data_IF_255509537292
#
_entry.id   IF_255509537292
#
_cell.length_a   1.000
_cell.length_b   1.000
_cell.length_c   1.000
_cell.angle_alpha   90.00
_cell.angle_beta   90.00
_cell.angle_gamma   90.00
#
_symmetry.space_group_name_H-M   'P 1'
#
loop_
_entity.id
_entity.type
_entity.pdbx_description
1 polymer ?
#
# COMPACT_ATOMS: atom_id res chain seq x y z
N UNK A 1 13.46 -49.91 -6.93
CA UNK A 1 14.11 -48.53 -7.05
C UNK A 1 12.64 -46.96 -7.07
N UNK A 2 11.81 -46.98 -6.33
CA UNK A 2 10.44 -45.97 -5.64
C UNK A 2 10.69 -46.06 -4.46
N UNK A 3 11.26 -46.07 -3.55
CA UNK A 3 11.19 -45.77 -1.99
C UNK A 3 12.34 -44.91 -1.51
N UNK A 4 13.76 -44.72 -2.61
CA UNK A 4 14.67 -44.06 -2.50
C UNK A 4 14.33 -42.77 -3.26
N UNK A 5 13.45 -42.45 -4.05
CA UNK A 5 13.06 -41.24 -4.71
C UNK A 5 12.18 -40.79 -3.64
N UNK A 6 11.53 -41.36 -2.87
CA UNK A 6 10.23 -40.68 -1.74
C UNK A 6 11.11 -40.25 -0.41
N UNK A 7 12.11 -41.25 0.10
CA UNK A 7 13.37 -40.54 0.77
C UNK A 7 13.75 -38.92 0.17
N UNK A 8 14.36 -39.18 -1.29
CA UNK A 8 14.60 -37.80 -1.24
C UNK A 8 13.93 -36.56 -1.21
N UNK A 9 12.93 -37.01 -1.88
CA UNK A 9 11.64 -35.93 -1.66
C UNK A 9 11.49 -35.44 -0.17
N UNK A 10 11.48 -35.79 0.66
CA UNK A 10 11.00 -35.86 1.92
C UNK A 10 11.91 -34.91 2.70
N UNK A 11 13.29 -35.67 1.91
CA UNK A 11 14.61 -34.94 2.96
C UNK A 11 14.79 -33.48 2.24
N UNK A 12 14.79 -33.51 1.37
CA UNK A 12 14.34 -32.14 0.37
C UNK A 12 13.30 -31.06 0.75
N UNK A 13 12.04 -31.66 0.89
CA UNK A 13 11.23 -30.80 1.45
C UNK A 13 11.63 -30.28 2.96
N UNK A 14 12.12 -30.96 3.61
CA UNK A 14 12.53 -30.78 5.47
C UNK A 14 13.80 -29.83 5.03
N UNK A 15 14.69 -30.33 4.69
CA UNK A 15 15.79 -28.86 4.04
C UNK A 15 15.44 -27.81 4.24
N UNK A 16 14.65 -27.77 2.88
CA UNK A 16 13.93 -26.24 2.67
C UNK A 16 12.84 -25.69 3.39
N UNK A 17 12.26 -26.74 4.10
CA UNK A 17 11.71 -26.03 5.15
C UNK A 17 12.06 -25.44 6.11
N UNK A 18 13.47 -26.27 6.70
CA UNK A 18 14.20 -25.63 7.59
C UNK A 18 15.52 -24.70 7.28
N UNK A 19 15.74 -24.51 6.33
CA UNK A 19 16.18 -22.73 5.42
C UNK A 19 15.31 -21.91 5.02
N UNK A 20 14.33 -22.16 5.06
CA UNK A 20 13.22 -21.08 5.19
C UNK A 20 12.64 -20.67 6.58
N UNK A 21 13.02 -21.56 7.79
CA UNK A 21 12.18 -21.22 9.13
C UNK A 21 13.67 -21.02 9.61
N UNK A 22 14.66 -20.67 9.59
CA UNK A 22 16.77 -20.49 9.78
C UNK A 22 16.47 -19.16 9.33
N UNK A 23 15.99 -18.79 8.01
CA UNK A 23 15.82 -17.50 6.98
C UNK A 23 15.03 -16.46 8.17
N UNK A 24 13.80 -16.78 8.31
CA UNK A 24 12.86 -15.91 9.10
C UNK A 24 12.84 -15.77 10.67
N UNK A 25 13.89 -16.69 11.68
CA UNK A 25 14.46 -16.51 12.53
C UNK A 25 15.93 -15.44 13.01
N UNK A 26 16.69 -15.48 12.05
CA UNK A 26 17.49 -14.47 11.85
C UNK A 26 17.41 -13.12 10.69
N UNK A 27 16.08 -13.25 10.01
CA UNK A 27 15.31 -11.64 9.77
C UNK A 27 15.07 -10.66 11.09
N UNK A 28 15.38 -9.55 10.82
CA UNK A 28 15.24 -8.42 11.53
C UNK A 28 13.31 -8.22 11.95
N UNK A 29 12.58 -9.04 11.31
CA UNK A 29 11.03 -8.65 11.00
C UNK A 29 10.79 -9.93 10.19
N UNK A 30 9.25 -10.15 10.54
CA UNK A 30 8.57 -10.87 9.57
C UNK A 30 7.63 -10.18 8.61
N UNK A 31 7.94 -10.50 7.52
CA UNK A 31 7.27 -9.87 6.28
C UNK A 31 5.46 -9.74 6.11
N UNK A 32 5.24 -8.53 5.88
CA UNK A 32 4.13 -7.97 5.15
C UNK A 32 4.08 -7.36 4.13
N UNK A 33 3.08 -8.41 2.75
CA UNK A 33 2.74 -8.07 1.81
C UNK A 33 1.56 -8.17 1.20
N UNK A 34 0.84 -7.83 1.24
CA UNK A 34 -1.03 -7.97 0.69
C UNK A 34 -0.99 -5.80 -0.20
N UNK A 35 -2.11 -6.43 -1.06
CA UNK A 35 -2.64 -5.44 -1.91
C UNK A 35 -4.22 -5.04 -0.83
N UNK A 36 -4.33 -3.73 -1.38
CA UNK A 36 -5.98 -3.04 -1.37
C UNK A 36 -5.85 -3.27 -3.02
N UNK A 37 -7.00 -3.56 -3.51
CA UNK A 37 -7.57 -3.45 -4.88
C UNK A 37 -8.83 -1.94 -5.24
N UNK A 38 -7.77 -1.34 -5.90
CA UNK A 38 -8.63 0.07 -5.74
C UNK A 38 -9.49 0.11 -7.39
N UNK A 39 -10.79 0.36 -6.90
CA UNK A 39 -11.74 0.58 -8.11
C UNK A 39 -10.56 1.75 -8.92
N UNK A 40 -10.51 1.32 -10.19
CA UNK A 40 -9.83 2.36 -11.07
C UNK A 40 -11.06 4.00 -11.79
N UNK A 41 -12.31 3.75 -11.84
CA UNK A 41 -13.32 4.24 -11.68
C UNK A 41 -13.52 5.32 -10.34
N UNK A 42 -12.93 5.19 -9.15
CA UNK A 42 -12.34 6.21 -7.96
C UNK A 42 -11.04 6.76 -8.46
N UNK A 43 -10.32 6.62 -8.81
CA UNK A 43 -8.95 7.33 -9.44
C UNK A 43 -9.35 8.85 -9.82
N UNK A 44 -9.07 10.45 -9.37
CA UNK A 44 -9.18 11.29 -9.84
C UNK A 44 -8.08 12.30 -9.59
N UNK A 45 -7.82 13.37 -9.99
CA UNK A 45 -7.06 14.48 -10.24
C UNK A 45 -7.89 15.34 -8.61
N UNK A 46 -7.29 15.89 -7.74
CA UNK A 46 -7.94 16.25 -6.33
C UNK A 46 -7.82 17.93 -6.90
N UNK A 47 -8.92 18.65 -6.47
CA UNK A 47 -9.35 19.63 -6.71
C UNK A 47 -8.98 20.57 -5.07
N UNK A 48 -8.91 22.07 -5.23
CA UNK A 48 -8.49 23.07 -4.13
C UNK A 48 -9.02 22.65 -2.64
N UNK A 49 -10.30 22.41 -3.01
CA UNK A 49 -10.80 21.85 -1.66
C UNK A 49 -10.75 20.34 -1.32
N UNK A 50 -10.52 19.91 -2.02
CA UNK A 50 -10.29 18.39 -1.67
C UNK A 50 -8.50 18.51 -0.70
N UNK A 51 -7.80 18.91 -1.39
CA UNK A 51 -6.43 19.34 -0.95
C UNK A 51 -6.31 19.94 0.25
N UNK A 52 -7.15 21.34 0.99
CA UNK A 52 -7.17 21.42 2.16
C UNK A 52 -7.87 20.52 3.08
N UNK A 53 -8.85 19.63 2.30
CA UNK A 53 -9.43 19.18 3.59
C UNK A 53 -8.30 17.89 4.05
N UNK A 54 -7.28 17.52 2.87
CA UNK A 54 -6.72 16.13 3.05
C UNK A 54 -5.24 16.93 4.17
N UNK A 55 -5.17 18.48 3.90
CA UNK A 55 -3.73 18.81 5.18
C UNK A 55 -4.70 18.37 6.34
N UNK A 56 -5.68 18.49 6.93
CA UNK A 56 -5.81 18.28 8.31
C UNK A 56 -5.66 16.96 8.81
N UNK A 57 -5.12 15.86 8.07
CA UNK A 57 -4.31 14.89 7.98
C UNK A 57 -3.32 14.87 8.82
N UNK A 58 -3.01 15.06 9.78
CA UNK A 58 -1.43 15.38 10.63
C UNK A 58 -0.20 14.36 9.78
N UNK A 59 -0.48 12.78 8.94
CA UNK A 59 0.55 12.33 9.03
C UNK A 59 1.10 12.65 7.58
N UNK A 60 0.18 13.59 6.54
CA UNK A 60 0.63 13.85 5.23
C UNK A 60 0.57 15.54 5.06
N UNK A 61 0.09 16.46 6.16
CA UNK A 61 -0.03 17.87 6.13
C UNK A 61 1.17 18.35 5.35
N UNK A 62 2.92 18.42 6.16
CA UNK A 62 3.65 18.80 5.01
C UNK A 62 4.06 18.00 4.03
N UNK A 63 3.48 16.61 3.58
CA UNK A 63 3.72 16.56 2.28
C UNK A 63 3.08 17.28 1.02
N UNK A 64 1.98 17.09 1.69
CA UNK A 64 1.10 17.82 0.84
C UNK A 64 1.31 19.17 0.73
N UNK A 65 1.67 19.96 1.73
CA UNK A 65 2.35 22.01 1.25
C UNK A 65 3.48 21.64 0.29
N UNK A 66 4.56 20.77 0.83
CA UNK A 66 5.60 20.88 -0.06
C UNK A 66 5.53 20.39 -1.72
N UNK A 67 4.55 19.16 -1.32
CA UNK A 67 4.19 18.48 -3.16
C UNK A 67 3.19 19.97 -3.88
N UNK A 68 2.39 20.63 -3.34
CA UNK A 68 1.55 21.62 -3.24
C UNK A 68 2.25 23.08 -4.39
N UNK A 69 2.99 23.07 -3.45
CA UNK A 69 4.40 24.30 -3.71
C UNK A 69 5.39 23.47 -5.04
N UNK A 70 6.03 22.55 -5.03
CA UNK A 70 6.73 21.97 -6.38
C UNK A 70 6.18 22.27 -7.57
N UNK A 71 4.47 21.82 -6.96
CA UNK A 71 3.31 21.51 -8.56
C UNK A 71 3.60 23.17 -8.79
N UNK A 72 2.94 23.90 -8.17
CA UNK A 72 2.98 25.52 -8.62
C UNK A 72 3.91 26.11 -8.76
N UNK A 73 5.30 26.06 -8.78
CA UNK A 73 6.36 25.99 -9.09
C UNK A 73 7.04 25.75 -10.43
N UNK A 74 6.54 24.42 -10.61
CA UNK A 74 6.88 24.05 -11.94
C UNK A 74 5.67 24.30 -12.81
N UNK A 75 4.60 24.27 -12.74
CA UNK A 75 3.30 24.77 -13.50
C UNK A 75 3.56 26.27 -13.83
N UNK A 76 4.10 27.37 -13.03
CA UNK A 76 4.30 28.75 -12.77
C UNK A 76 5.62 28.97 -14.31
N UNK A 77 6.62 27.91 -13.76
CA UNK A 77 7.40 27.80 -14.75
C UNK A 77 7.70 27.67 -16.14
N UNK A 78 6.68 26.72 -16.35
CA UNK A 78 6.29 26.64 -17.77
C UNK A 78 5.50 26.68 -18.52
N UNK A 79 4.46 28.08 -17.33
CA UNK A 79 2.96 28.85 -18.58
C UNK A 79 1.73 27.97 -18.54
N UNK A 80 1.85 27.02 -17.76
CA UNK A 80 0.99 25.98 -17.93
C UNK A 80 -0.76 26.74 -17.75
N UNK A 81 -1.29 26.52 -18.91
CA UNK A 81 -2.31 27.13 -18.50
C UNK A 81 -3.49 26.39 -17.56
N UNK A 82 -3.94 26.30 -16.45
CA UNK A 82 -5.14 25.76 -15.51
C UNK A 82 -6.05 25.75 -15.55
N UNK A 83 -7.10 26.36 -16.60
CA UNK A 83 -8.31 25.95 -17.04
C UNK A 83 -9.08 24.67 -16.82
N UNK A 84 -8.14 23.73 -17.37
CA UNK A 84 -8.30 21.93 -17.00
C UNK A 84 -7.20 21.74 -15.83
N UNK A 85 -7.83 20.65 -14.99
CA UNK A 85 -6.92 19.93 -14.05
C UNK A 85 -5.75 18.98 -15.16
N UNK A 86 -6.37 18.85 -15.89
CA UNK A 86 -5.68 17.65 -17.13
C UNK A 86 -4.25 18.40 -17.13
N UNK A 87 -4.03 19.94 -17.58
CA UNK A 87 -2.62 20.54 -18.20
C UNK A 87 -1.85 20.28 -16.92
N UNK A 88 -0.69 20.03 -17.06
CA UNK A 88 0.35 20.53 -16.25
C UNK A 88 0.59 19.21 -14.78
N UNK A 89 0.81 19.57 -13.64
CA UNK A 89 1.21 18.75 -12.53
C UNK A 89 -0.25 18.98 -11.88
N UNK A 90 -0.61 17.90 -11.60
CA UNK A 90 -1.47 17.59 -10.37
C UNK A 90 -1.16 16.58 -9.49
N UNK A 91 -1.74 16.94 -8.07
CA UNK A 91 -1.82 15.67 -7.30
C UNK A 91 -3.59 14.57 -7.96
N UNK A 92 -3.39 13.81 -7.45
CA UNK A 92 -4.33 12.88 -7.51
C UNK A 92 -4.78 12.26 -6.24
N UNK A 93 -5.98 11.72 -6.41
CA UNK A 93 -6.30 10.86 -4.51
C UNK A 93 -5.60 9.68 -4.27
N UNK A 94 -5.14 8.69 -5.33
CA UNK A 94 -4.36 7.61 -5.50
C UNK A 94 -2.95 8.12 -5.17
N UNK A 95 -2.55 9.12 -5.09
CA UNK A 95 -1.50 9.43 -5.00
C UNK A 95 -0.99 9.71 -3.92
N UNK A 96 -1.73 10.48 -3.20
CA UNK A 96 -1.57 10.83 -2.09
C UNK A 96 -2.16 10.01 -0.78
N UNK A 97 -3.11 8.88 -1.18
CA UNK A 97 -3.48 7.44 -0.31
C UNK A 97 -2.21 7.01 -0.17
N UNK A 98 -1.47 6.67 -0.96
CA UNK A 98 0.12 6.28 -0.98
C UNK A 98 1.03 6.53 -0.26
N UNK A 99 1.13 8.04 -0.39
CA UNK A 99 1.84 8.36 0.68
C UNK A 99 1.32 8.31 2.43
N UNK A 100 0.18 8.77 2.40
CA UNK A 100 -0.28 8.35 3.88
C UNK A 100 -0.49 6.96 4.23
N UNK A 101 -0.36 5.76 2.92
CA UNK A 101 -0.37 4.37 3.89
C UNK A 101 1.32 4.36 4.05
N UNK A 102 2.51 5.03 3.64
CA UNK A 102 3.76 4.84 4.48
C UNK A 102 4.04 5.66 5.56
N UNK A 103 3.26 6.61 5.31
CA UNK A 103 3.75 7.21 6.71
C UNK A 103 2.84 7.17 7.93
N UNK A 104 1.55 6.42 7.73
CA UNK A 104 1.09 5.60 9.08
C UNK A 104 1.73 3.93 9.53
N UNK A 105 2.70 3.54 8.39
CA UNK A 105 3.69 2.52 8.66
C UNK A 105 4.90 2.86 9.24
N UNK A 106 4.40 4.24 8.83
CA UNK A 106 6.37 4.62 9.33
C UNK A 106 5.86 5.07 10.94
N UNK A 107 4.76 5.49 11.45
CA UNK A 107 4.75 6.15 12.62
C UNK A 107 3.75 4.70 13.35
N UNK A 108 3.63 3.57 12.64
CA UNK A 108 2.96 2.43 13.59
C UNK A 108 4.34 1.62 14.42
N UNK A 109 3.90 1.76 15.63
CA UNK A 109 5.10 1.17 16.90
C UNK A 109 5.54 -0.62 16.43
N UNK A 110 4.62 -0.77 15.58
CA UNK A 110 4.82 -2.55 15.78
C UNK A 110 5.90 -2.96 14.47
N UNK A 111 5.78 -2.12 13.09
CA UNK A 111 6.34 -2.00 12.07
C UNK A 111 8.00 -1.61 12.20
N UNK A 112 8.52 -2.52 11.46
CA UNK A 112 10.06 -2.19 11.63
C UNK A 112 10.59 -1.29 10.53
N UNK A 113 10.50 0.16 11.21
CA UNK A 113 11.25 0.89 10.18
C UNK A 113 12.46 0.75 9.75
N UNK A 114 13.31 0.11 10.34
CA UNK A 114 14.92 -0.23 9.74
C UNK A 114 14.92 -1.36 8.43
N UNK A 115 13.67 -1.81 8.28
CA UNK A 115 12.98 -2.81 7.17
C UNK A 115 12.95 -1.45 5.85
N UNK A 116 13.04 -2.30 4.63
CA UNK A 116 12.13 -2.03 3.08
C UNK A 116 10.83 -1.68 3.91
N UNK A 117 10.56 -0.31 3.70
CA UNK A 117 9.02 -0.10 3.96
C UNK A 117 8.72 0.48 2.53
N UNK A 118 6.84 0.29 1.65
CA UNK A 118 7.12 1.20 0.68
C UNK A 118 5.38 0.66 0.47
N UNK A 119 4.77 1.52 -0.37
CA UNK A 119 3.60 1.75 -0.92
C UNK A 119 3.49 1.65 -2.43
N UNK A 120 3.19 0.62 -2.90
CA UNK A 120 3.47 0.48 -4.56
C UNK A 120 2.53 0.43 -5.13
N UNK A 121 1.81 0.86 -6.38
CA UNK A 121 0.69 0.28 -7.35
C UNK A 121 1.98 -0.58 -8.47
N UNK A 122 0.92 -1.75 -8.37
CA UNK A 122 1.22 -3.18 -9.66
C UNK A 122 0.95 -2.76 -10.60
N UNK A 123 0.49 -3.54 -11.45
CA UNK A 123 0.01 -3.19 -12.53
C UNK A 123 -1.67 -3.80 -12.68
N UNK A 124 -2.37 -3.30 -12.96
CA UNK A 124 -3.81 -2.74 -13.28
C UNK A 124 -4.55 -4.41 -13.64
N UNK A 125 -5.34 -4.98 -12.55
CA UNK A 125 -5.70 -6.66 -13.01
C UNK A 125 -7.50 -5.92 -13.52
N UNK A 126 -8.25 -7.54 -13.60
CA UNK A 126 -9.70 -7.09 -13.86
C UNK A 126 -10.60 -6.67 -12.94
N UNK A 127 -9.68 -7.00 -11.71
CA UNK A 127 -10.08 -6.88 -10.31
C UNK A 127 -9.85 -5.19 -9.54
N UNK A 128 -9.13 -4.37 -10.80
CA UNK A 128 -9.12 -3.20 -9.89
C UNK A 128 -7.59 -2.73 -10.00
N UNK A 129 -6.86 -1.74 -9.30
CA UNK A 129 -5.39 -1.03 -9.42
C UNK A 129 -5.24 -1.94 -7.98
N UNK A 130 -4.22 -2.81 -7.66
CA UNK A 130 -3.25 -3.00 -6.49
C UNK A 130 -2.35 -2.42 -6.22
N UNK A 131 -3.07 -1.96 -5.03
CA UNK A 131 -1.95 -1.19 -3.99
C UNK A 131 -1.59 -1.81 -2.97
N UNK A 132 -0.02 -2.18 -3.37
CA UNK A 132 0.63 -3.23 -2.45
C UNK A 132 1.68 -2.55 -1.43
N UNK A 133 1.27 -2.71 -0.04
CA UNK A 133 1.61 -2.77 1.34
C UNK A 133 3.28 -3.90 1.25
N UNK A 134 3.84 -2.79 1.62
CA UNK A 134 5.44 -3.91 1.98
C UNK A 134 5.96 -3.63 2.93
N UNK A 135 6.24 -4.19 3.93
CA UNK A 135 6.66 -3.50 5.52
C UNK A 135 7.02 -4.94 5.89
N UNK A 136 7.48 -4.60 7.44
CA UNK A 136 7.54 -6.26 7.98
C UNK A 136 7.22 -5.76 9.96
N UNK A 137 7.08 -6.64 10.54
CA UNK A 137 6.22 -6.54 11.49
C UNK A 137 7.61 -6.87 12.90
N UNK A 138 8.00 -6.30 13.58
CA UNK A 138 8.91 -6.36 14.56
C UNK A 138 8.46 -7.27 15.54
N UNK A 139 7.33 -8.14 15.71
CA UNK A 139 7.56 -9.15 16.05
C UNK A 139 7.13 -10.44 15.16
N UNK A 140 7.91 -11.71 15.46
CA UNK A 140 7.71 -12.91 14.50
C UNK A 140 6.76 -13.97 15.07
N UNK A 141 6.35 -14.04 16.51
CA UNK A 141 5.10 -15.13 16.72
C UNK A 141 4.00 -14.94 15.55
N UNK A 142 3.49 -15.92 15.17
CA UNK A 142 2.11 -15.88 14.10
C UNK A 142 0.91 -15.14 14.41
N UNK A 143 0.30 -15.66 15.85
CA UNK A 143 -0.57 -14.43 16.47
C UNK A 143 -0.65 -12.96 16.17
N UNK A 144 0.73 -12.65 16.82
CA UNK A 144 0.82 -11.48 16.83
C UNK A 144 0.94 -10.67 15.49
N UNK A 145 1.92 -11.27 14.71
CA UNK A 145 2.14 -10.44 13.63
C UNK A 145 1.01 -10.41 12.48
N UNK A 146 -0.50 -11.61 12.69
CA UNK A 146 -1.64 -11.74 12.00
C UNK A 146 -2.24 -10.82 12.65
N UNK A 147 -2.69 -10.42 13.87
CA UNK A 147 -3.27 -9.19 14.51
C UNK A 147 -3.17 -8.31 13.93
N UNK A 148 -1.23 -7.87 13.90
CA UNK A 148 -0.88 -6.44 13.59
C UNK A 148 -1.62 -6.63 11.73
N UNK A 149 -1.13 -7.75 11.34
CA UNK A 149 -1.52 -7.23 9.28
C UNK A 149 -3.25 -7.23 9.64
N UNK A 150 -4.02 -7.34 10.17
CA UNK A 150 -5.36 -7.81 10.55
C UNK A 150 -5.54 -6.11 10.93
N UNK A 151 -4.98 -5.46 11.88
CA UNK A 151 -5.25 -3.91 12.00
C UNK A 151 -4.47 -3.31 11.23
N UNK A 152 -3.55 -3.05 10.56
CA UNK A 152 -3.45 -2.36 9.79
C UNK A 152 -3.93 -2.53 8.26
N UNK A 153 -4.70 -3.60 7.78
CA UNK A 153 -5.22 -3.54 6.90
C UNK A 153 -7.11 -2.99 7.13
N UNK A 154 -7.57 -3.56 8.15
CA UNK A 154 -8.76 -2.46 8.68
C UNK A 154 -8.72 -1.43 8.91
N UNK A 155 -7.41 -0.42 9.51
CA UNK A 155 -7.45 0.34 9.31
C UNK A 155 -7.36 1.37 7.78
N UNK A 156 -6.15 0.67 7.05
CA UNK A 156 -6.40 1.36 5.75
C UNK A 156 -7.75 1.10 4.78
N UNK A 157 -8.38 0.05 4.95
CA UNK A 157 -9.85 -0.11 4.13
C UNK A 157 -11.01 0.60 4.93
N UNK A 158 -10.68 1.08 6.14
CA UNK A 158 -11.40 2.26 6.58
C UNK A 158 -11.09 3.64 6.36
N UNK A 159 -9.91 4.06 5.38
CA UNK A 159 -9.92 5.34 5.02
C UNK A 159 -9.81 5.39 3.55
N UNK A 160 -9.96 4.39 3.35
CA UNK A 160 -9.97 4.78 1.70
C UNK A 160 -10.71 5.64 1.35
N UNK A 161 -12.28 5.41 1.85
CA UNK A 161 -13.24 6.66 1.48
C UNK A 161 -12.86 8.30 1.80
N UNK A 162 -12.04 8.37 3.02
CA UNK A 162 -11.27 9.96 3.30
C UNK A 162 -10.20 10.23 2.20
N UNK A 163 -10.07 9.64 0.89
CA UNK A 163 -9.66 9.79 -0.15
C UNK A 163 -10.35 9.95 -1.33
N UNK A 164 -11.43 9.27 -1.01
CA UNK A 164 -12.51 9.50 -2.41
C UNK A 164 -12.05 8.49 -3.24
N UNK A 165 -11.70 7.18 -2.97
CA UNK A 165 -11.90 6.25 -3.33
C UNK A 165 -12.31 5.49 -2.72
N UNK A 166 -12.77 4.17 -3.81
CA UNK A 166 -13.39 2.92 -3.48
C UNK A 166 -11.92 1.65 -3.92
N UNK A 167 -12.46 0.42 -2.67
CA UNK A 167 -12.44 -0.61 -3.21
C UNK A 167 -13.13 -1.41 -4.28
N UNK A 168 -12.56 -2.17 -5.08
CA UNK A 168 -13.20 -3.52 -5.91
C UNK A 168 -13.90 -4.19 -4.89
N UNK A 169 -15.52 -4.49 -5.77
CA UNK A 169 -16.39 -5.44 -4.98
C UNK A 169 -16.76 -6.04 -5.75
N UNK A 170 -17.19 -7.42 -6.19
CA UNK A 170 -17.89 -7.95 -6.99
C UNK A 170 -18.77 -7.84 -7.09
N UNK A 171 -19.76 -7.04 -7.64
CA UNK A 171 -20.88 -6.82 -8.06
C UNK A 171 -21.46 -8.41 -8.48
N UNK A 172 -22.54 -8.52 -7.81
CA UNK A 172 -23.25 -9.76 -7.78
C UNK A 172 -24.79 -9.01 -8.50
N UNK A 173 -24.55 -9.40 -10.06
CA UNK A 173 -26.18 -8.81 -10.49
C UNK A 173 -26.98 -9.81 -10.53
N UNK A 174 -27.87 -9.83 -9.20
CA UNK A 174 -29.01 -10.88 -9.18
C UNK A 174 -29.84 -9.86 -10.17
N UNK A 175 -30.00 -10.52 -11.06
CA UNK A 175 -30.85 -10.50 -12.34
C UNK A 175 -32.51 -10.99 -11.72
N UNK A 176 -33.21 -10.21 -11.25
CA UNK A 176 -34.64 -10.54 -11.42
C UNK A 176 -35.39 -10.72 -12.59
#
# INVERSE_FOLDING_TARGET
MTIQLLQYQHISLYLIHSLIGRGMEESKGRRIKRSLLIKPSSVKFLESNEIEKLKRVNLISDYIDSRVTEINEYNKKYDIDKSMLLNGRNLTNLGVFRIYIEEYLKAHPMTNEDLTLMCRQLEPTSQGIPIQIYTFSKDKEWTKYEGLTSDIFDHLLSSVKYFDLECFELSQNISN
#
